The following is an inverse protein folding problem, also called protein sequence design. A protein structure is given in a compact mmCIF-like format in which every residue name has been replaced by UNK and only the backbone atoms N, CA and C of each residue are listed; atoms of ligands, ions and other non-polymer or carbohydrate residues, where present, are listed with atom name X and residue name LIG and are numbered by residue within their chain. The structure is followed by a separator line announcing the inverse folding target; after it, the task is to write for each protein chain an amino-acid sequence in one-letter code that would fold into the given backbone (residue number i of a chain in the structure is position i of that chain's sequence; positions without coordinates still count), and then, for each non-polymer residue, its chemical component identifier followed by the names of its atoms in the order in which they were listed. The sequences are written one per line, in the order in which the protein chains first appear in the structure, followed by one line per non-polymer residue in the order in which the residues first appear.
data_IF_761284000383
#
_entry.id   IF_761284000383
#
_cell.length_a   1.000
_cell.length_b   1.000
_cell.length_c   1.000
_cell.angle_alpha   90.00
_cell.angle_beta   90.00
_cell.angle_gamma   90.00
#
_symmetry.space_group_name_H-M   'P 1'
#
loop_
_entity.id
_entity.type
_entity.pdbx_description
1 polymer ?
#
# COMPACT_ATOMS: atom_id res chain seq x y z
N UNK A 1 14.61 -16.61 17.36
CA UNK A 1 14.54 -16.07 16.01
C UNK A 1 12.90 -15.98 15.66
N UNK A 2 12.13 -16.63 16.53
CA UNK A 2 11.13 -17.50 16.00
C UNK A 2 9.78 -16.87 16.11
N UNK A 3 10.08 -15.81 17.70
CA UNK A 3 9.33 -14.75 18.16
C UNK A 3 9.17 -13.61 17.40
N UNK A 4 10.05 -13.28 17.18
CA UNK A 4 10.38 -12.03 16.27
C UNK A 4 10.14 -11.87 14.50
N UNK A 5 9.85 -13.10 14.30
CA UNK A 5 9.73 -13.59 12.94
C UNK A 5 7.80 -13.43 12.75
N UNK A 6 7.50 -13.98 14.07
CA UNK A 6 5.85 -14.14 14.24
C UNK A 6 5.27 -12.97 14.48
N UNK A 7 6.11 -11.99 15.46
CA UNK A 7 6.27 -10.71 15.48
C UNK A 7 5.55 -9.63 14.40
N UNK A 8 6.98 -10.28 13.35
CA UNK A 8 6.84 -9.18 12.10
C UNK A 8 6.05 -9.80 10.92
N UNK A 9 5.64 -11.10 11.14
CA UNK A 9 4.30 -11.63 10.42
C UNK A 9 2.95 -10.90 10.84
N UNK A 10 2.70 -11.10 12.33
CA UNK A 10 1.50 -10.75 12.59
C UNK A 10 1.69 -8.87 12.08
N UNK A 11 2.77 -8.17 12.41
CA UNK A 11 2.40 -6.68 12.40
C UNK A 11 2.18 -6.86 10.75
N UNK A 12 3.09 -7.06 9.67
CA UNK A 12 2.15 -6.88 8.74
C UNK A 12 1.36 -7.74 8.12
N UNK A 13 0.33 -8.07 8.77
CA UNK A 13 -1.10 -8.74 8.86
C UNK A 13 -2.03 -7.67 9.24
N UNK A 14 -1.47 -7.18 10.40
CA UNK A 14 -2.45 -5.90 10.78
C UNK A 14 -2.26 -4.48 10.06
N UNK A 15 -0.69 -4.15 9.33
CA UNK A 15 -0.97 -2.96 8.55
C UNK A 15 -1.67 -3.21 7.95
N UNK A 16 -1.66 -4.71 6.62
CA UNK A 16 -2.43 -4.69 5.13
C UNK A 16 -3.53 -4.60 5.29
N UNK A 17 -4.22 -5.15 6.53
CA UNK A 17 -5.71 -5.30 7.07
C UNK A 17 -6.15 -3.84 7.78
N UNK A 18 -5.28 -3.00 8.23
CA UNK A 18 -5.59 -1.58 8.39
C UNK A 18 -5.73 -0.65 7.31
N UNK A 19 -4.49 -0.81 6.36
CA UNK A 19 -5.14 -0.12 4.92
C UNK A 19 -6.09 -0.58 4.59
N UNK A 20 -6.23 -1.77 4.22
CA UNK A 20 -7.53 -2.11 3.51
C UNK A 20 -9.13 -1.80 4.20
N UNK A 21 -8.97 -1.59 5.79
CA UNK A 21 -10.11 -1.10 6.16
C UNK A 21 -10.09 1.09 5.85
N UNK A 22 -8.93 1.13 5.42
CA UNK A 22 -8.95 2.53 5.16
C UNK A 22 -9.07 3.03 3.96
N UNK A 23 -8.95 1.82 2.60
CA UNK A 23 -9.46 1.86 1.42
C UNK A 23 -11.43 2.03 1.14
N UNK A 24 -11.83 0.99 2.31
CA UNK A 24 -13.26 0.77 2.23
C UNK A 24 -13.66 1.86 2.35
N UNK A 25 -12.97 2.83 3.72
CA UNK A 25 -13.95 4.02 4.26
C UNK A 25 -13.70 5.44 3.10
N UNK A 26 -12.79 5.21 2.31
CA UNK A 26 -12.80 6.16 1.41
C UNK A 26 -13.99 5.67 0.20
N UNK A 27 -14.22 4.62 -0.15
CA UNK A 27 -14.98 3.93 -0.67
C UNK A 27 -16.67 4.47 -0.27
N UNK A 28 -17.00 4.78 0.95
CA UNK A 28 -18.31 4.79 1.82
C UNK A 28 -18.24 6.65 1.37
N UNK A 29 -16.86 7.37 1.31
CA UNK A 29 -16.96 8.92 1.44
C UNK A 29 -17.40 9.36 0.03
N UNK A 30 -16.92 8.17 -1.19
CA UNK A 30 -17.51 9.10 -2.48
C UNK A 30 -18.98 8.48 -2.51
N UNK A 31 -19.47 7.01 -2.07
CA UNK A 31 -20.85 7.22 -2.13
C UNK A 31 -21.83 8.61 -1.38
N UNK A 32 -20.98 8.53 -0.05
CA UNK A 32 -21.73 10.01 0.66
C UNK A 32 -21.54 11.19 -0.12
N UNK A 33 -20.56 11.46 -0.59
CA UNK A 33 -20.24 12.54 -1.30
C UNK A 33 -21.56 12.80 -2.84
N UNK A 34 -21.89 11.28 -3.21
CA UNK A 34 -23.17 11.62 -4.50
C UNK A 34 -24.20 11.98 -3.75
N UNK A 35 -24.35 11.24 -2.68
CA UNK A 35 -25.62 11.63 -1.63
C UNK A 35 -26.22 13.11 -1.32
N UNK A 36 -24.93 13.61 -1.38
CA UNK A 36 -24.78 14.55 -0.31
C UNK A 36 -24.87 15.70 -2.05
N UNK A 37 -24.29 15.53 -3.07
CA UNK A 37 -24.99 16.25 -4.18
C UNK A 37 -26.39 16.13 -4.82
N UNK A 38 -26.59 14.94 -4.50
CA UNK A 38 -28.13 14.71 -5.01
C UNK A 38 -29.00 15.97 -3.87
N UNK A 39 -28.90 16.01 -2.84
CA UNK A 39 -29.05 16.60 -1.68
C UNK A 39 -29.52 18.14 -1.91
N UNK A 40 -27.82 18.88 -2.34
CA UNK A 40 -28.01 19.67 -2.85
C UNK A 40 -28.68 20.57 -3.93
N UNK A 41 -29.53 19.55 -4.40
CA UNK A 41 -29.87 20.29 -5.97
C UNK A 41 -29.69 20.96 -6.70
N UNK A 42 -30.20 22.51 -6.67
CA UNK A 42 -29.64 23.47 -7.59
C UNK A 42 -29.01 24.24 -7.02
N UNK A 43 -29.10 24.16 -5.62
CA UNK A 43 -28.34 25.33 -4.76
C UNK A 43 -26.53 25.53 -4.88
N UNK A 44 -26.59 26.62 -5.08
CA UNK A 44 -25.22 26.76 -5.53
C UNK A 44 -24.50 27.11 -4.68
N UNK A 45 -24.66 27.53 -3.16
CA UNK A 45 -23.46 27.58 -2.36
C UNK A 45 -23.49 25.74 -1.61
N UNK A 46 -24.26 25.22 -1.48
CA UNK A 46 -24.45 23.35 -1.42
C UNK A 46 -23.57 22.78 -2.56
N UNK A 47 -23.90 23.95 -3.38
CA UNK A 47 -23.29 22.71 -4.62
C UNK A 47 -21.35 23.04 -4.89
N UNK A 48 -21.12 24.45 -4.22
CA UNK A 48 -19.52 24.58 -3.96
C UNK A 48 -18.90 24.26 -2.97
N UNK A 49 -20.08 23.57 -1.86
CA UNK A 49 -19.53 23.30 -0.79
C UNK A 49 -18.91 21.42 -1.12
N UNK A 50 -19.94 20.84 -1.54
CA UNK A 50 -20.22 19.51 -2.39
C UNK A 50 -18.80 19.41 -3.30
N UNK A 51 -18.68 20.38 -4.77
CA UNK A 51 -17.31 19.86 -5.24
C UNK A 51 -16.06 20.19 -4.17
N UNK A 52 -15.82 21.35 -3.17
CA UNK A 52 -15.02 21.04 -2.45
C UNK A 52 -14.24 19.79 -1.77
N UNK A 53 -15.19 19.26 -1.38
CA UNK A 53 -15.24 17.74 -0.50
C UNK A 53 -15.31 16.82 -1.66
N UNK A 54 -15.90 16.42 -2.95
CA UNK A 54 -15.95 15.81 -3.61
C UNK A 54 -14.01 15.81 -4.33
N UNK A 55 -13.37 16.80 -4.40
CA UNK A 55 -12.14 17.22 -4.83
C UNK A 55 -10.93 16.51 -3.82
N UNK A 56 -11.13 17.35 -2.39
CA UNK A 56 -10.78 15.92 -1.67
C UNK A 56 -10.76 14.88 -1.78
N UNK A 57 -11.72 14.04 -1.43
CA UNK A 57 -11.94 12.82 -1.45
C UNK A 57 -11.17 12.00 -2.68
N UNK A 58 -11.06 13.00 -4.11
CA UNK A 58 -10.74 12.44 -5.45
C UNK A 58 -9.47 12.50 -5.25
N UNK A 59 -8.79 13.45 -4.61
CA UNK A 59 -7.08 13.45 -4.38
C UNK A 59 -6.45 12.13 -3.53
N UNK A 60 -7.24 12.02 -2.84
CA UNK A 60 -6.83 11.09 -1.61
C UNK A 60 -7.58 9.68 -1.91
N UNK A 61 -8.53 9.45 -3.25
CA UNK A 61 -8.75 8.08 -3.63
C UNK A 61 -7.46 7.78 -5.01
N UNK A 62 -7.39 8.78 -5.63
CA UNK A 62 -6.04 8.56 -6.26
C UNK A 62 -4.54 8.19 -5.70
N UNK A 63 -4.19 8.65 -4.60
CA UNK A 63 -3.19 8.45 -4.03
C UNK A 63 -3.36 7.07 -3.28
N UNK A 64 -4.26 6.82 -3.13
CA UNK A 64 -4.65 5.37 -2.21
C UNK A 64 -5.25 4.50 -3.12
N UNK A 65 -5.12 4.22 -4.52
CA UNK A 65 -5.77 3.25 -5.69
C UNK A 65 -4.38 2.97 -6.45
N UNK A 66 -3.30 4.30 -6.32
CA UNK A 66 -1.95 3.47 -6.68
C UNK A 66 -0.85 3.26 -6.02
N UNK A 67 -0.61 3.60 -4.88
CA UNK A 67 0.35 4.00 -3.94
C UNK A 67 -0.11 2.54 -2.92
N UNK A 68 -1.44 2.49 -2.49
CA UNK A 68 -1.61 1.86 -1.34
C UNK A 68 -1.38 -0.21 -1.99
N UNK A 69 -1.83 -0.35 -2.90
CA UNK A 69 -1.95 -1.35 -3.36
C UNK A 69 -0.21 -1.96 -3.32
N UNK A 70 0.86 -1.43 -3.71
CA UNK A 70 2.29 -1.18 -3.66
C UNK A 70 2.78 -1.02 -3.00
N UNK A 71 2.44 -0.40 -1.77
CA UNK A 71 2.93 -0.28 -0.01
C UNK A 71 2.57 -1.87 0.43
N UNK A 72 1.31 -2.19 -0.06
CA UNK A 72 0.91 -3.60 0.32
C UNK A 72 1.66 -5.01 0.13
N UNK A 73 1.64 -4.79 -1.22
CA UNK A 73 2.77 -5.93 -1.88
C UNK A 73 4.15 -5.90 -1.63
N UNK A 74 4.58 -4.44 -1.21
CA UNK A 74 6.19 -4.49 -0.71
C UNK A 74 6.23 -5.06 0.84
N UNK A 75 5.26 -4.55 1.49
CA UNK A 75 5.03 -5.48 2.82
C UNK A 75 4.96 -6.80 3.17
N UNK A 76 4.18 -7.43 1.94
CA UNK A 76 4.02 -8.99 1.35
C UNK A 76 5.55 -9.68 1.24
N UNK A 77 6.17 -8.88 0.25
CA UNK A 77 7.41 -9.15 -0.52
C UNK A 77 8.37 -9.05 0.70
N UNK A 78 8.13 -8.21 1.50
CA UNK A 78 9.99 -7.85 2.67
C UNK A 78 9.38 -8.94 3.53
N UNK A 79 8.50 -9.34 4.63
CA UNK A 79 7.75 -10.75 4.73
C UNK A 79 8.38 -11.98 4.33
N UNK A 80 8.00 -12.04 3.23
CA UNK A 80 8.53 -13.16 2.32
C UNK A 80 10.01 -13.14 2.35
N UNK A 81 10.79 -12.44 2.25
CA UNK A 81 12.43 -12.11 2.23
C UNK A 81 12.71 -12.64 3.82
N UNK A 82 11.98 -12.20 4.70
CA UNK A 82 13.13 -12.30 5.78
C UNK A 82 12.36 -14.00 6.17
N UNK A 83 11.41 -14.59 5.90
CA UNK A 83 10.99 -15.83 6.05
C UNK A 83 11.71 -16.62 5.32
N UNK A 84 12.40 -16.40 4.05
CA UNK A 84 13.33 -17.24 3.22
C UNK A 84 14.83 -17.00 3.52
N UNK A 85 15.22 -16.00 3.76
CA UNK A 85 16.40 -16.08 4.43
C UNK A 85 16.20 -17.08 6.16
N UNK A 86 15.44 -16.39 6.70
CA UNK A 86 15.66 -17.31 8.00
C UNK A 86 15.78 -18.80 7.76
N UNK A 87 14.50 -19.30 6.56
CA UNK A 87 14.69 -20.85 6.43
C UNK A 87 16.30 -21.07 5.70
N UNK A 88 16.75 -20.54 4.50
CA UNK A 88 18.11 -19.95 4.29
C UNK A 88 19.27 -20.77 5.56
N UNK A 89 19.32 -19.93 6.54
CA UNK A 89 20.13 -19.67 7.46
C UNK A 89 19.79 -21.61 8.31
N UNK A 90 18.48 -21.85 8.50
CA UNK A 90 17.89 -22.54 9.29
C UNK A 90 18.53 -24.06 8.40
N UNK A 91 18.82 -24.09 7.25
CA UNK A 91 19.69 -25.08 6.24
C UNK A 91 20.55 -25.48 6.16
N UNK A 92 21.44 -24.00 6.56
CA UNK A 92 22.49 -24.13 6.27
C UNK A 92 23.65 -24.96 6.68
N UNK A 93 23.36 -25.91 8.33
CA UNK A 93 24.37 -26.63 8.39
C UNK A 93 23.50 -28.36 8.33
N UNK A 94 22.74 -28.21 7.67
CA UNK A 94 21.97 -29.94 7.18
C UNK A 94 22.79 -30.14 6.08
N UNK A 95 22.74 -31.60 5.82
CA UNK A 95 23.46 -32.52 5.25
C UNK A 95 22.24 -33.54 4.50
N UNK A 96 22.51 -33.96 3.07
CA UNK A 96 22.21 -34.49 2.88
C UNK A 96 21.41 -33.99 1.30
N UNK A 97 20.60 -34.75 0.44
CA UNK A 97 20.09 -33.97 -0.79
C UNK A 97 18.63 -33.00 0.01
N UNK A 98 17.79 -33.35 0.53
CA UNK A 98 16.66 -33.04 0.79
C UNK A 98 16.95 -31.40 1.48
N UNK A 99 17.71 -31.30 2.20
CA UNK A 99 18.58 -30.27 2.77
C UNK A 99 19.16 -29.15 1.71
N UNK A 100 19.96 -30.41 0.51
CA UNK A 100 20.39 -29.02 -0.63
C UNK A 100 19.29 -28.18 -1.03
N UNK A 101 18.74 -29.07 -1.41
CA UNK A 101 17.41 -28.77 -2.43
C UNK A 101 16.61 -27.40 -1.48
N UNK A 102 15.99 -27.56 -0.28
CA UNK A 102 15.69 -26.32 0.68
C UNK A 102 16.37 -25.10 0.34
N UNK A 103 17.76 -25.70 0.87
CA UNK A 103 18.78 -24.30 1.02
C UNK A 103 18.51 -23.51 -0.28
N UNK A 104 19.13 -24.35 -1.64
CA UNK A 104 18.66 -23.62 -2.71
C UNK A 104 17.58 -22.91 -3.32
N UNK A 105 16.75 -23.38 -2.78
CA UNK A 105 15.26 -22.97 -2.98
C UNK A 105 14.66 -21.82 -2.23
N UNK A 106 15.43 -21.61 -1.18
CA UNK A 106 14.92 -20.89 0.23
C UNK A 106 16.27 -19.73 -0.29
N UNK A 107 17.35 -19.59 -0.67
CA UNK A 107 18.06 -19.09 -1.60
C UNK A 107 17.29 -18.13 -2.83
N UNK A 108 17.11 -18.84 -3.88
CA UNK A 108 16.25 -18.12 -5.01
C UNK A 108 14.88 -17.50 -4.18
N UNK A 109 13.66 -17.98 -3.19
CA UNK A 109 13.00 -17.67 -2.56
C UNK A 109 13.60 -15.61 -2.14
N UNK A 110 14.37 -15.88 -1.58
CA UNK A 110 14.84 -14.99 -0.46
C UNK A 110 15.41 -13.79 -1.65
N UNK A 111 16.24 -14.35 -3.08
CA UNK A 111 15.99 -13.22 -4.19
C UNK A 111 15.05 -12.66 -4.67
N UNK A 112 13.80 -13.33 -5.38
CA UNK A 112 12.94 -12.95 -5.37
C UNK A 112 12.19 -12.25 -4.47
N UNK A 113 11.97 -12.12 -3.31
CA UNK A 113 11.48 -11.47 -2.42
C UNK A 113 11.83 -10.10 -1.94
N UNK A 114 13.44 -10.46 -2.33
CA UNK A 114 13.92 -9.13 -2.24
C UNK A 114 13.67 -7.80 -3.18
N UNK A 115 14.26 -8.76 -4.66
CA UNK A 115 13.81 -7.64 -5.59
C UNK A 115 12.45 -6.93 -5.98
N UNK A 116 11.62 -7.86 -5.71
CA UNK A 116 10.04 -7.35 -5.22
C UNK A 116 9.99 -6.50 -4.35
N UNK A 117 10.40 -6.78 -3.24
CA UNK A 117 9.87 -5.58 -2.54
C UNK A 117 10.95 -4.12 -2.55
N UNK A 118 11.92 -4.29 -3.39
CA UNK A 118 12.63 -3.24 -3.84
C UNK A 118 11.96 -2.43 -5.09
N UNK A 119 11.08 -3.28 -6.00
CA UNK A 119 10.46 -2.68 -6.78
C UNK A 119 8.90 -1.90 -6.51
N UNK A 120 8.52 -2.96 -5.66
CA UNK A 120 7.18 -1.94 -5.14
C UNK A 120 7.32 -0.95 -4.44
N UNK A 121 8.71 -0.65 -3.49
CA UNK A 121 9.01 0.33 -2.82
C UNK A 121 9.21 1.16 -3.22
N UNK A 122 10.23 1.42 -4.46
CA UNK A 122 10.51 1.94 -5.72
C UNK A 122 9.08 2.54 -6.37
N UNK A 123 8.24 1.63 -7.11
CA UNK A 123 7.19 2.22 -7.69
C UNK A 123 6.23 3.55 -6.33
N UNK A 124 6.10 3.00 -5.93
CA UNK A 124 5.00 3.87 -4.20
C UNK A 124 5.82 4.89 -3.96
N UNK A 125 7.14 5.09 -4.39
CA UNK A 125 8.45 5.90 -3.46
C UNK A 125 8.00 7.11 -4.78
N UNK A 126 8.20 6.34 -5.99
CA UNK A 126 8.18 7.52 -7.81
C UNK A 126 6.97 7.81 -7.39
N UNK A 127 5.42 7.35 -7.31
CA UNK A 127 4.36 7.42 -7.15
C UNK A 127 3.92 8.65 -6.63
N UNK A 128 4.40 8.58 -4.77
CA UNK A 128 4.46 9.19 -3.16
C UNK A 128 4.95 10.89 -4.41
N UNK A 129 6.12 10.79 -4.96
CA UNK A 129 6.94 11.47 -5.38
C UNK A 129 6.48 12.66 -6.89
N UNK A 130 5.43 11.90 -7.28
CA UNK A 130 5.36 12.21 -9.21
C UNK A 130 3.76 12.95 -8.70
N UNK A 131 2.96 12.02 -8.05
CA UNK A 131 1.52 12.65 -7.69
C UNK A 131 1.36 14.01 -7.82
N UNK A 132 1.21 15.26 -8.56
CA UNK A 132 1.22 16.46 -8.76
C UNK A 132 0.49 16.95 -7.27
N UNK A 133 0.90 17.13 -6.01
CA UNK A 133 0.50 17.97 -4.82
C UNK A 133 0.37 19.10 -5.88
N UNK A 134 -1.00 19.35 -6.72
CA UNK A 134 -1.49 20.69 -7.06
C UNK A 134 -1.63 21.52 -5.53
N UNK A 135 -1.29 22.66 -5.40
CA UNK A 135 -1.34 23.27 -4.57
C UNK A 135 -2.25 24.44 -5.24
N UNK A 136 -3.40 24.67 -4.30
CA UNK A 136 -4.94 25.59 -4.59
C UNK A 136 -4.58 26.64 -4.37
N UNK A 137 -2.69 27.36 -4.18
CA UNK A 137 -2.31 28.83 -4.87
C UNK A 137 -2.34 28.82 -5.54
N UNK A 138 -2.27 28.08 -7.02
CA UNK A 138 -1.82 28.60 -8.14
C UNK A 138 -3.37 28.88 -8.85
N UNK A 139 -4.67 28.55 -8.40
CA UNK A 139 -5.71 27.76 -9.26
C UNK A 139 -6.65 29.22 -8.41
N UNK A 140 -6.60 29.58 -7.66
CA UNK A 140 -7.59 30.77 -6.64
C UNK A 140 -6.81 32.26 -7.37
N UNK A 141 -4.95 32.26 -7.60
CA UNK A 141 -4.50 33.37 -8.08
C UNK A 141 -4.74 33.99 -9.76
N UNK A 142 -5.56 33.37 -10.63
CA UNK A 142 -6.31 33.38 -11.65
C UNK A 142 -7.63 34.03 -11.56
N UNK A 143 -8.62 34.39 -10.79
CA UNK A 143 -9.60 34.69 -10.98
C UNK A 143 -9.87 36.26 -10.31
#
# INVERSE_FOLDING_TARGET
MGLGLLAAALGVIAFVRYRERETASMQRDVTLARELRELAGGDDVRLAAVDEFELAIYQRLFYASVVAPRIRSAAWALLGTALAVTATLATAAGDGLLYTVVHVSTIVLAAVFGVATLVFTALALFHTATTPRVSFEDSYGQS
#
